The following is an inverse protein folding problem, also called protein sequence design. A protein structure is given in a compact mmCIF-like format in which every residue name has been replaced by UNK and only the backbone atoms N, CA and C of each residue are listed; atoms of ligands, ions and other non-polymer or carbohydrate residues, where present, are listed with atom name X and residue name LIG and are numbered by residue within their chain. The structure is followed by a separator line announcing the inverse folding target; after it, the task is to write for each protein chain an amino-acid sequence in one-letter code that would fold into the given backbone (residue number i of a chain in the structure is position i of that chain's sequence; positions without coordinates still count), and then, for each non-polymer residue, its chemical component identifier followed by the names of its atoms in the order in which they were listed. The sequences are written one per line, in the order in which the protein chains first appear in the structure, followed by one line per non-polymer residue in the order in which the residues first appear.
data_IF_679610201310
#
_entry.id   IF_679610201310
#
_cell.length_a   1.000
_cell.length_b   1.000
_cell.length_c   1.000
_cell.angle_alpha   90.00
_cell.angle_beta   90.00
_cell.angle_gamma   90.00
#
_symmetry.space_group_name_H-M   'P 1'
#
loop_
_entity.id
_entity.type
_entity.pdbx_description
1 polymer ?
#
# COMPACT_ATOMS: atom_id res chain seq x y z
N UNK A 1 5.47 8.24 23.12
CA UNK A 1 4.73 6.52 22.97
C UNK A 1 4.90 6.24 21.75
N UNK A 2 5.07 4.85 21.80
CA UNK A 2 5.22 3.78 20.64
C UNK A 2 5.99 3.91 19.25
N UNK A 3 7.22 3.91 19.94
CA UNK A 3 8.23 2.96 18.70
C UNK A 3 8.03 1.48 18.64
N UNK A 4 7.86 0.91 17.04
CA UNK A 4 8.54 -0.18 16.70
C UNK A 4 7.39 -1.03 16.86
N UNK A 5 6.52 -1.83 15.26
CA UNK A 5 5.68 -2.77 14.61
C UNK A 5 5.62 -2.34 13.25
N UNK A 6 5.74 -1.68 11.93
CA UNK A 6 5.68 -1.97 11.17
C UNK A 6 6.06 -2.69 9.93
N UNK A 7 6.86 -3.59 10.32
CA UNK A 7 8.21 -4.22 9.08
C UNK A 7 7.31 -5.37 8.93
N UNK A 8 6.91 -5.74 9.72
CA UNK A 8 5.76 -7.18 9.16
C UNK A 8 4.25 -7.29 9.27
N UNK A 9 3.46 -5.60 9.05
CA UNK A 9 2.73 -5.64 9.49
C UNK A 9 1.35 -5.83 7.91
N UNK A 10 0.87 -7.21 7.76
CA UNK A 10 -0.17 -7.62 6.74
C UNK A 10 -1.34 -7.46 7.35
N UNK A 11 -1.99 -6.44 6.02
CA UNK A 11 -3.50 -5.92 6.28
C UNK A 11 -4.44 -6.16 5.03
N UNK A 12 -5.91 -7.08 5.17
CA UNK A 12 -6.46 -6.68 4.19
C UNK A 12 -6.94 -5.54 3.68
N UNK A 13 -7.22 -5.59 2.06
CA UNK A 13 -7.76 -4.67 1.41
C UNK A 13 -8.48 -3.80 1.83
N UNK A 14 -9.51 -3.88 2.88
CA UNK A 14 -10.04 -2.60 3.68
C UNK A 14 -9.26 -2.32 4.81
N UNK A 15 -8.14 -3.10 5.47
CA UNK A 15 -7.96 -2.21 6.55
C UNK A 15 -6.53 -1.09 6.06
N UNK A 16 -5.90 -2.18 4.35
CA UNK A 16 -5.11 -0.36 3.89
C UNK A 16 -6.39 0.85 2.99
N UNK A 17 -7.60 0.54 2.33
CA UNK A 17 -7.63 1.76 1.90
C UNK A 17 -7.93 2.13 3.17
N UNK A 18 -8.71 2.24 4.35
CA UNK A 18 -8.75 3.10 5.17
C UNK A 18 -7.74 3.42 5.80
N UNK A 19 -6.71 2.95 6.20
CA UNK A 19 -5.34 3.29 6.87
C UNK A 19 -4.46 3.87 5.92
N UNK A 20 -4.22 3.91 4.32
CA UNK A 20 -3.39 4.95 3.55
C UNK A 20 -4.21 5.75 3.05
N UNK A 21 -5.48 5.81 3.62
CA UNK A 21 -6.33 6.36 2.54
C UNK A 21 -6.19 6.95 0.99
N UNK A 22 -6.77 5.95 0.65
CA UNK A 22 -6.64 5.26 -0.50
C UNK A 22 -7.70 4.69 -1.62
N UNK A 23 -7.79 5.12 -2.65
CA UNK A 23 -8.95 4.51 -3.62
C UNK A 23 -8.43 3.19 -3.95
N UNK A 24 -9.85 2.18 -3.61
CA UNK A 24 -9.39 1.11 -4.61
C UNK A 24 -9.08 0.81 -5.73
N UNK A 25 -9.28 1.50 -6.54
CA UNK A 25 -8.61 1.82 -8.32
C UNK A 25 -7.32 2.08 -7.87
N UNK A 26 -6.76 3.12 -6.67
CA UNK A 26 -5.06 3.09 -6.82
C UNK A 26 -4.82 1.96 -6.44
N UNK A 27 -5.14 0.94 -5.17
CA UNK A 27 -4.24 -0.01 -4.63
C UNK A 27 -4.49 -1.11 -5.64
N UNK A 28 -6.08 -1.56 -6.33
CA UNK A 28 -5.66 -2.82 -6.99
C UNK A 28 -4.42 -2.35 -8.06
N UNK A 29 -4.26 -1.14 -8.79
CA UNK A 29 -3.51 -0.49 -9.78
C UNK A 29 -2.00 -0.76 -8.88
N UNK A 30 -1.43 -0.58 -8.16
CA UNK A 30 0.02 -1.05 -7.39
C UNK A 30 -0.42 -2.62 -7.07
N UNK A 31 -1.45 -3.52 -7.24
CA UNK A 31 -1.25 -4.95 -6.90
C UNK A 31 -0.83 -5.21 -8.80
N UNK A 32 -2.00 -4.61 -9.26
CA UNK A 32 -1.47 -5.02 -10.78
C UNK A 32 -0.23 -5.06 -11.43
N UNK A 33 0.51 -3.77 -11.25
CA UNK A 33 1.79 -3.41 -11.81
C UNK A 33 2.73 -4.00 -10.69
N UNK A 34 2.54 -5.40 -10.04
CA UNK A 34 3.15 -6.23 -9.12
C UNK A 34 4.30 -5.32 -8.59
N UNK A 35 3.38 -3.84 -7.66
CA UNK A 35 4.46 -3.32 -6.93
C UNK A 35 4.76 -3.62 -5.29
N UNK A 36 2.81 -4.49 -5.07
CA UNK A 36 3.22 -4.91 -3.58
C UNK A 36 3.35 -5.94 -3.52
N UNK A 37 3.75 -6.20 -2.49
CA UNK A 37 3.72 -7.93 -1.65
C UNK A 37 2.19 -8.23 -1.69
N UNK A 38 1.93 -9.14 -2.30
CA UNK A 38 0.43 -9.88 -1.58
C UNK A 38 0.65 -11.08 -0.82
N UNK A 39 -0.48 -11.58 -0.13
CA UNK A 39 -0.36 -12.85 0.15
C UNK A 39 -2.10 -13.31 0.48
N UNK A 40 -2.39 -14.83 -0.02
CA UNK A 40 -3.45 -14.90 -0.49
C UNK A 40 -3.90 -15.42 0.51
N UNK A 41 -4.77 -15.53 1.53
CA UNK A 41 -4.94 -16.37 2.93
C UNK A 41 -6.48 -16.68 2.60
N UNK A 42 -6.58 -18.08 1.93
CA UNK A 42 -8.17 -17.85 1.82
C UNK A 42 -8.91 -17.49 0.99
N UNK A 43 -10.22 -16.77 1.52
CA UNK A 43 -10.76 -15.95 0.87
C UNK A 43 -10.66 -14.45 0.90
N UNK A 44 -9.14 -14.09 1.54
CA UNK A 44 -8.74 -12.59 1.98
C UNK A 44 -7.38 -12.34 1.05
N UNK A 45 -7.01 -11.34 0.69
CA UNK A 45 -5.78 -11.16 0.09
C UNK A 45 -5.23 -10.09 0.93
N UNK A 46 -4.28 -10.47 1.64
CA UNK A 46 -3.20 -9.67 2.68
C UNK A 46 -2.09 -8.93 1.55
N UNK A 47 -1.99 -7.69 2.06
CA UNK A 47 -1.01 -6.23 1.47
C UNK A 47 -0.13 -6.19 2.64
N UNK A 48 1.70 -6.22 2.55
CA UNK A 48 2.50 -5.56 3.70
C UNK A 48 2.51 -4.12 3.49
N UNK A 49 2.42 -3.58 4.57
CA UNK A 49 1.96 -2.58 4.40
C UNK A 49 2.76 -1.59 4.43
N UNK A 50 4.13 -1.98 4.44
CA UNK A 50 5.44 -1.26 4.14
C UNK A 50 5.30 -1.15 2.52
N UNK A 51 5.32 -1.89 1.99
CA UNK A 51 5.39 -1.75 0.47
C UNK A 51 4.49 -0.79 -0.19
N UNK A 52 2.90 -0.99 -0.10
CA UNK A 52 1.93 0.13 0.29
C UNK A 52 2.22 1.22 0.30
N UNK A 53 2.84 1.43 1.72
CA UNK A 53 3.34 2.41 2.06
C UNK A 53 4.82 3.14 1.18
N UNK A 54 5.73 2.86 0.85
CA UNK A 54 6.88 2.98 -0.07
C UNK A 54 6.30 3.42 -1.22
N UNK A 55 5.63 2.84 -1.97
CA UNK A 55 4.80 2.91 -3.10
C UNK A 55 3.90 4.51 -3.15
N UNK A 56 3.54 4.79 -2.15
CA UNK A 56 2.65 5.94 -1.64
C UNK A 56 3.31 6.97 -1.70
N UNK A 57 4.41 7.19 -1.20
CA UNK A 57 5.44 8.06 -0.73
C UNK A 57 6.22 7.94 -2.05
N UNK A 58 6.80 7.34 -3.26
CA UNK A 58 7.83 7.32 -4.25
C UNK A 58 6.39 8.04 -5.63
N UNK A 59 5.31 8.10 -5.24
CA UNK A 59 4.27 8.52 -6.23
C UNK A 59 3.89 10.04 -6.19
N UNK A 60 4.06 10.18 -4.49
CA UNK A 60 4.09 12.17 -4.41
C UNK A 60 4.97 12.81 -4.63
N UNK A 61 6.40 11.85 -4.42
CA UNK A 61 7.35 12.57 -5.18
C UNK A 61 7.02 12.99 -6.69
N UNK A 62 7.07 12.07 -7.77
CA UNK A 62 6.96 11.71 -8.89
C UNK A 62 5.57 13.57 -9.00
N UNK A 63 4.98 13.36 -8.33
CA UNK A 63 4.00 14.77 -8.33
C UNK A 63 4.51 15.94 -7.62
N UNK A 64 5.32 15.78 -7.12
CA UNK A 64 6.14 17.39 -6.63
C UNK A 64 6.93 18.01 -7.45
N UNK A 65 7.25 17.32 -8.60
CA UNK A 65 7.41 17.87 -9.66
C UNK A 65 6.49 18.40 -11.27
N UNK A 66 5.70 19.06 -11.38
CA UNK A 66 4.64 19.09 -12.38
C UNK A 66 5.60 18.89 -13.84
N UNK A 67 4.70 17.80 -15.00
CA UNK A 67 5.66 17.90 -15.96
C UNK A 67 5.69 19.20 -16.34
N UNK A 68 6.98 19.30 -17.03
CA UNK A 68 7.48 20.57 -17.70
C UNK A 68 6.70 20.94 -19.16
#
# INVERSE_FOLDING_TARGET
MSGNTAVHEMLTVRETLTKFDISRTRLYRLISDGRVFIEKAGRRTLLRATDVRKHLDADKLDYAMPPR
#
